data_IF_043914699805
#
_entry.id   IF_043914699805
#
_cell.length_a   1.000
_cell.length_b   1.000
_cell.length_c   1.000
_cell.angle_alpha   90.00
_cell.angle_beta   90.00
_cell.angle_gamma   90.00
#
_symmetry.space_group_name_H-M   'P 1'
#
loop_
_entity.id
_entity.type
_entity.pdbx_description
1 polymer ?
#
# COMPACT_ATOMS: atom_id res chain seq x y z
N UNK A 1 45.55 -29.57 3.91
CA UNK A 1 45.59 -28.81 2.81
C UNK A 1 44.70 -28.52 1.92
N UNK A 2 43.54 -28.29 1.62
CA UNK A 2 43.39 -26.96 1.20
C UNK A 2 42.01 -26.50 0.77
N UNK A 3 41.56 -25.60 1.75
CA UNK A 3 40.21 -24.84 1.49
C UNK A 3 40.76 -23.86 -0.21
N UNK A 4 39.55 -23.94 -0.42
CA UNK A 4 38.59 -22.78 -0.93
C UNK A 4 38.97 -23.05 -2.54
N UNK A 5 37.76 -22.69 -3.00
CA UNK A 5 36.74 -21.41 -4.18
C UNK A 5 35.18 -21.20 -3.18
N UNK A 6 35.84 -19.91 -2.77
CA UNK A 6 34.65 -19.02 -2.48
C UNK A 6 33.85 -18.27 -3.60
N UNK A 7 32.67 -17.98 -3.98
CA UNK A 7 32.11 -17.58 -4.62
C UNK A 7 33.04 -15.31 -4.88
N UNK A 8 32.92 -14.70 -5.36
CA UNK A 8 33.30 -13.47 -4.98
C UNK A 8 32.11 -12.94 -4.62
N UNK A 9 32.14 -12.38 -3.05
CA UNK A 9 31.19 -11.73 -2.21
C UNK A 9 30.88 -10.28 -3.20
N UNK A 10 29.31 -10.10 -3.19
CA UNK A 10 29.02 -8.75 -4.03
C UNK A 10 29.69 -7.56 -3.57
N UNK A 11 30.81 -6.48 -3.99
CA UNK A 11 30.96 -5.28 -2.99
C UNK A 11 30.16 -4.50 -3.71
N UNK A 12 29.24 -4.41 -2.45
CA UNK A 12 27.60 -3.20 -2.24
C UNK A 12 28.11 -1.70 -2.67
N UNK A 13 29.80 -1.56 -2.54
CA UNK A 13 30.27 -0.15 -2.27
C UNK A 13 30.11 0.44 -3.61
N UNK A 14 29.55 -0.31 -4.77
CA UNK A 14 29.58 0.79 -5.86
C UNK A 14 28.92 1.86 -5.80
N UNK A 15 29.29 3.56 -6.00
CA UNK A 15 28.61 4.30 -6.06
C UNK A 15 27.92 4.27 -7.20
N UNK A 16 26.35 4.05 -7.51
CA UNK A 16 25.69 4.65 -8.72
C UNK A 16 25.68 5.63 -9.10
N UNK A 17 25.38 5.49 -10.55
CA UNK A 17 26.27 6.81 -11.31
C UNK A 17 24.82 7.51 -11.21
N UNK A 18 25.51 8.98 -10.96
CA UNK A 18 24.82 10.11 -10.77
C UNK A 18 24.40 10.36 -12.43
N UNK A 19 23.45 9.50 -12.99
CA UNK A 19 22.92 9.92 -14.32
C UNK A 19 21.52 10.94 -14.13
N UNK A 20 21.18 11.37 -14.81
CA UNK A 20 19.72 12.09 -14.47
C UNK A 20 18.43 11.49 -13.63
N UNK A 21 18.52 11.90 -12.51
CA UNK A 21 17.60 11.32 -11.63
C UNK A 21 16.46 9.92 -11.72
N UNK A 22 17.35 9.31 -11.00
CA UNK A 22 16.13 8.07 -10.93
C UNK A 22 14.84 8.41 -10.69
N UNK A 23 13.75 7.01 -11.22
CA UNK A 23 12.46 7.53 -10.20
C UNK A 23 12.20 6.59 -9.19
N UNK A 24 11.80 7.72 -8.00
CA UNK A 24 11.81 7.24 -6.79
C UNK A 24 10.06 6.43 -6.47
N UNK A 25 10.08 5.45 -5.92
CA UNK A 25 8.85 4.93 -6.09
C UNK A 25 8.41 5.03 -4.65
N UNK A 26 7.54 4.50 -4.41
CA UNK A 26 6.20 4.16 -3.18
C UNK A 26 6.66 2.95 -2.48
N UNK A 27 6.49 2.25 -1.19
CA UNK A 27 6.80 1.44 -0.77
C UNK A 27 5.77 0.48 -0.35
N UNK A 28 5.54 -0.43 -0.33
CA UNK A 28 3.90 -0.92 -0.47
C UNK A 28 3.40 -0.72 0.92
N UNK A 29 4.27 -0.48 1.91
CA UNK A 29 3.39 0.25 3.24
C UNK A 29 2.86 1.66 3.35
N UNK A 30 3.55 2.36 2.13
CA UNK A 30 2.63 3.65 1.66
C UNK A 30 1.52 3.31 0.77
N UNK A 31 1.59 2.20 0.33
CA UNK A 31 0.62 2.06 -0.94
C UNK A 31 -0.50 1.81 -0.21
N UNK A 32 -0.28 0.66 0.83
CA UNK A 32 -1.62 0.40 1.97
C UNK A 32 -1.94 1.22 2.63
N UNK A 33 -1.03 2.44 2.95
CA UNK A 33 -1.46 3.94 4.23
C UNK A 33 -2.70 4.60 3.18
N UNK A 34 -2.05 4.55 2.12
CA UNK A 34 -2.95 5.47 1.41
C UNK A 34 -4.19 4.90 0.91
N UNK A 35 -4.53 3.16 0.33
CA UNK A 35 -5.39 2.72 0.24
C UNK A 35 -6.63 2.61 1.52
N UNK A 36 -5.77 2.55 2.15
CA UNK A 36 -6.61 2.20 3.56
C UNK A 36 -7.36 3.53 4.19
N UNK A 37 -6.51 5.30 4.08
CA UNK A 37 -6.74 6.12 4.10
C UNK A 37 -8.12 6.54 3.45
N UNK A 38 -7.69 6.30 1.88
CA UNK A 38 -9.05 6.64 0.82
C UNK A 38 -10.10 5.86 1.31
N UNK A 39 -10.07 4.79 1.53
CA UNK A 39 -11.35 3.60 1.93
C UNK A 39 -12.20 3.84 3.45
N UNK A 40 -11.23 4.58 4.12
CA UNK A 40 -11.86 5.46 5.49
C UNK A 40 -12.60 6.67 5.25
N UNK A 41 -11.94 7.21 4.54
CA UNK A 41 -12.34 8.96 3.34
C UNK A 41 -14.21 8.62 2.93
N UNK A 42 -14.28 7.73 2.19
CA UNK A 42 -15.02 7.06 1.68
C UNK A 42 -16.25 6.56 2.37
N UNK A 43 -16.23 5.80 3.06
CA UNK A 43 -16.45 5.49 4.07
C UNK A 43 -17.06 6.17 4.68
N UNK A 44 -16.59 7.02 5.65
CA UNK A 44 -17.03 8.14 6.59
C UNK A 44 -18.22 9.77 5.95
N UNK A 45 -17.02 9.92 4.50
CA UNK A 45 -18.03 11.07 3.43
C UNK A 45 -19.52 10.14 2.63
N UNK A 46 -19.35 8.99 2.66
CA UNK A 46 -19.93 8.35 1.71
C UNK A 46 -19.85 8.29 0.26
N UNK A 47 -18.67 9.28 -0.13
CA UNK A 47 -18.52 9.31 -0.93
C UNK A 47 -16.86 8.88 -1.57
N UNK A 48 -17.01 7.95 -3.18
CA UNK A 48 -15.77 7.59 -3.70
C UNK A 48 -14.48 8.79 -3.77
N UNK A 49 -13.02 8.60 -3.51
CA UNK A 49 -12.17 9.07 -3.46
C UNK A 49 -11.66 8.52 -4.74
N UNK A 50 -10.78 9.51 -5.73
CA UNK A 50 -10.36 9.10 -6.76
C UNK A 50 -8.38 9.56 -6.44
N UNK A 51 -8.34 10.17 -5.40
CA UNK A 51 -6.63 10.71 -4.97
C UNK A 51 -6.97 11.34 -3.67
N UNK A 52 -5.80 10.45 -3.17
CA UNK A 52 -5.54 10.87 -1.47
C UNK A 52 -4.03 11.30 -1.23
N UNK A 53 -3.78 11.88 -0.41
CA UNK A 53 -2.55 12.65 0.66
C UNK A 53 -2.34 11.74 1.63
N UNK A 54 -0.92 11.10 1.87
CA UNK A 54 -0.16 11.06 3.03
C UNK A 54 1.21 11.66 3.14
N UNK A 55 0.69 11.31 4.53
CA UNK A 55 2.38 12.01 4.97
C UNK A 55 3.30 10.76 5.03
N UNK A 56 4.47 11.33 4.72
CA UNK A 56 5.41 9.68 4.29
C UNK A 56 6.16 10.03 5.52
N UNK A 57 7.11 8.64 6.35
CA UNK A 57 7.76 9.14 7.25
C UNK A 57 9.24 9.89 7.11
N UNK A 58 9.36 10.12 5.92
CA UNK A 58 10.70 11.02 5.65
C UNK A 58 10.54 12.44 5.23
N UNK A 59 9.23 12.76 6.17
CA UNK A 59 8.70 14.54 6.12
C UNK A 59 7.99 14.50 4.70
N UNK A 60 7.46 13.95 3.76
CA UNK A 60 6.99 14.63 2.69
C UNK A 60 5.39 14.04 2.63
N UNK A 61 4.90 15.20 1.96
CA UNK A 61 2.93 14.91 1.48
C UNK A 61 3.09 14.10 0.35
N UNK A 62 2.78 13.68 0.17
CA UNK A 62 2.51 12.22 -1.14
C UNK A 62 0.99 12.15 -1.50
N UNK A 63 0.39 12.52 -2.81
CA UNK A 63 -0.41 12.66 -3.34
C UNK A 63 -0.47 11.03 -4.37
N UNK A 64 -1.59 10.07 -3.33
CA UNK A 64 -1.30 8.67 -4.75
C UNK A 64 -2.77 8.98 -5.35
N UNK A 65 -2.96 8.74 -6.41
CA UNK A 65 -4.13 8.25 -7.30
C UNK A 65 -4.68 6.83 -7.10
N UNK A 66 -5.87 6.38 -6.72
CA UNK A 66 -6.46 5.60 -6.15
C UNK A 66 -7.00 4.55 -7.91
N UNK A 67 -6.64 3.45 -7.95
CA UNK A 67 -7.24 2.30 -8.79
C UNK A 67 -8.56 1.94 -8.80
N UNK A 68 -8.88 1.39 -7.60
CA UNK A 68 -10.53 1.55 -7.26
C UNK A 68 -10.84 2.17 -6.05
N UNK A 69 -12.03 2.25 -5.90
CA UNK A 69 -12.56 2.86 -4.41
C UNK A 69 -14.22 2.77 -4.90
N UNK A 70 -14.67 1.53 -4.50
CA UNK A 70 -15.86 0.87 -4.22
C UNK A 70 -16.65 0.22 -3.30
N UNK A 71 -17.94 0.47 -3.31
CA UNK A 71 -18.40 -0.22 -2.07
C UNK A 71 -18.65 -1.35 -3.02
N UNK A 72 -18.00 -2.74 -1.14
CA UNK A 72 -17.70 -3.70 -1.60
C UNK A 72 -18.92 -4.73 -1.51
N UNK A 73 -20.00 -4.57 -0.69
CA UNK A 73 -21.41 -4.71 -0.22
C UNK A 73 -22.53 -3.79 -0.78
N UNK A 74 -23.75 -4.23 -1.31
CA UNK A 74 -24.95 -3.83 -1.33
C UNK A 74 -25.75 -4.00 -0.15
N UNK A 75 -25.33 -4.72 0.70
CA UNK A 75 -25.87 -5.01 1.63
C UNK A 75 -26.93 -4.30 3.16
N UNK A 76 -28.13 -3.66 3.07
CA UNK A 76 -27.85 -2.63 3.88
C UNK A 76 -27.28 -2.63 5.40
N UNK A 77 -26.60 -1.93 5.67
CA UNK A 77 -25.96 -1.82 6.99
C UNK A 77 -24.69 -2.16 7.06
N UNK A 78 -23.97 -2.79 5.64
CA UNK A 78 -22.98 -3.59 5.57
C UNK A 78 -21.92 -2.57 4.91
N UNK A 79 -21.76 -1.29 5.20
CA UNK A 79 -21.08 -0.65 4.55
C UNK A 79 -19.97 -0.59 4.76
N UNK A 80 -19.01 -1.28 3.88
CA UNK A 80 -17.94 -1.62 3.20
C UNK A 80 -17.76 -1.07 1.93
N UNK A 81 -16.66 -0.76 2.01
CA UNK A 81 -15.28 0.46 0.83
C UNK A 81 -14.13 -0.46 0.69
N UNK A 82 -13.95 -0.76 -0.53
CA UNK A 82 -12.87 -0.81 -0.86
C UNK A 82 -12.22 -0.09 -1.88
N UNK A 83 -10.88 0.34 -1.45
CA UNK A 83 -9.93 1.19 -2.45
C UNK A 83 -9.02 0.34 -2.40
N UNK A 84 -7.92 0.82 -3.46
CA UNK A 84 -6.58 0.23 -4.25
C UNK A 84 -5.82 1.37 -4.43
N UNK A 85 -4.31 1.15 -4.83
CA UNK A 85 -3.23 1.80 -5.20
C UNK A 85 -2.61 0.50 -6.14
N UNK A 86 -2.07 1.06 -7.54
CA UNK A 86 -0.78 0.97 -8.05
C UNK A 86 0.57 1.04 -7.34
N UNK A 87 1.31 0.32 -6.61
CA UNK A 87 2.10 0.27 -6.16
C UNK A 87 3.79 0.77 -7.72
N UNK A 88 3.80 2.01 -7.68
CA UNK A 88 5.15 2.70 -8.41
C UNK A 88 6.47 1.84 -7.85
N UNK A 89 7.37 0.83 -8.44
CA UNK A 89 8.69 0.91 -7.31
C UNK A 89 9.67 2.00 -8.07
N UNK A 90 9.47 2.52 -8.99
CA UNK A 90 10.44 3.58 -9.70
C UNK A 90 11.49 2.47 -10.53
N UNK A 91 12.57 3.02 -10.23
CA UNK A 91 13.67 1.84 -11.38
C UNK A 91 14.34 0.96 -10.50
N UNK A 92 13.70 0.63 -9.29
CA UNK A 92 14.39 -0.08 -8.40
C UNK A 92 13.84 -1.38 -8.87
N UNK A 93 14.66 -2.63 -9.09
CA UNK A 93 14.06 -4.09 -9.89
C UNK A 93 13.44 -4.68 -8.46
N UNK A 94 11.92 -3.95 -8.12
CA UNK A 94 10.91 -4.39 -7.01
C UNK A 94 10.07 -5.36 -7.42
N UNK A 95 9.93 -6.49 -7.27
CA UNK A 95 9.16 -7.46 -7.29
C UNK A 95 7.41 -7.83 -6.90
N UNK A 96 7.48 -6.58 -6.36
CA UNK A 96 5.96 -6.01 -6.20
C UNK A 96 5.93 -4.84 -7.04
N UNK A 97 6.40 -3.90 -8.09
CA UNK A 97 6.24 -3.39 -8.64
C UNK A 97 5.01 -3.35 -9.39
N UNK A 98 4.21 -2.87 -10.15
CA UNK A 98 2.50 -2.54 -10.65
C UNK A 98 1.64 -3.33 -9.45
N UNK A 99 1.84 -4.40 -8.49
CA UNK A 99 1.08 -5.04 -7.83
C UNK A 99 -0.10 -3.97 -7.21
N UNK A 100 -1.30 -4.54 -7.12
CA UNK A 100 -2.57 -3.59 -6.89
C UNK A 100 -2.65 -4.28 -4.95
N UNK A 101 -2.32 -2.94 -4.36
CA UNK A 101 -2.38 -3.24 -2.81
C UNK A 101 -4.02 -2.35 -2.65
N UNK A 102 -4.28 -3.96 -2.10
CA UNK A 102 -6.22 -3.26 -1.90
C UNK A 102 -6.45 -3.45 -0.36
N UNK A 103 -7.18 -2.64 -0.32
CA UNK A 103 -7.98 -2.21 1.43
C UNK A 103 -8.85 -2.25 1.75
N UNK A 104 -9.87 -3.37 2.06
CA UNK A 104 -11.35 -3.05 2.48
C UNK A 104 -11.69 -2.37 4.18
N UNK A 105 -12.30 -1.56 4.66
CA UNK A 105 -12.71 -1.06 5.67
C UNK A 105 -14.21 -0.82 5.97
N UNK A 106 -14.48 -1.59 6.92
CA UNK A 106 -15.98 -1.46 7.46
C UNK A 106 -15.91 -1.20 8.78
N UNK A 107 -17.53 -0.89 8.96
CA UNK A 107 -17.42 -0.55 10.78
C UNK A 107 -17.63 -1.41 11.34
N UNK A 108 -16.57 -1.67 12.41
CA UNK A 108 -17.06 -2.81 13.02
C UNK A 108 -17.66 -2.56 14.27
N UNK A 109 -18.48 -3.05 14.92
CA UNK A 109 -19.49 -3.12 16.07
C UNK A 109 -18.42 -3.39 17.29
N UNK A 110 -17.99 -2.92 17.86
CA UNK A 110 -17.08 -3.42 19.21
C UNK A 110 -17.83 -3.47 20.49
N UNK A 111 -18.30 -4.54 20.69
CA UNK A 111 -18.84 -5.20 22.03
C UNK A 111 -18.01 -4.51 23.16
N UNK A 112 -16.77 -4.25 22.82
CA UNK A 112 -15.78 -4.16 24.18
C UNK A 112 -15.54 -2.85 24.35
N UNK A 113 -15.63 -1.80 25.82
CA UNK A 113 -15.25 -0.80 25.92
C UNK A 113 -14.08 0.26 25.39
N UNK A 114 -13.22 -0.96 24.43
CA UNK A 114 -12.02 -0.08 23.76
C UNK A 114 -12.30 0.34 22.28
N UNK A 115 -12.08 1.46 22.37
CA UNK A 115 -11.83 2.20 20.70
C UNK A 115 -10.76 1.27 20.09
N UNK A 116 -10.63 1.31 18.75
CA UNK A 116 -9.92 0.62 18.47
C UNK A 116 -10.07 0.66 16.68
N UNK A 117 -8.34 -0.10 15.55
CA UNK A 117 -8.71 -0.48 14.44
C UNK A 117 -8.60 -2.10 14.73
N UNK A 118 -9.33 -2.83 14.06
CA UNK A 118 -8.94 -4.43 13.96
C UNK A 118 -8.73 -4.44 12.65
N UNK A 119 -7.55 -5.22 12.40
CA UNK A 119 -7.04 -5.61 11.24
C UNK A 119 -7.29 -7.02 11.02
N UNK A 120 -8.08 -7.38 9.65
CA UNK A 120 -9.08 -8.96 9.02
C UNK A 120 -7.98 -9.87 8.06
N UNK A 121 -7.98 -10.35 8.18
CA UNK A 121 -7.15 -10.86 6.99
C UNK A 121 -8.34 -11.73 6.40
N UNK A 122 -8.77 -10.87 4.94
CA UNK A 122 -9.94 -11.85 4.08
C UNK A 122 -8.82 -11.90 2.80
N UNK A 123 -9.18 -13.72 2.73
CA UNK A 123 -9.20 -14.61 1.41
C UNK A 123 -9.31 -13.93 0.48
N UNK A 124 -8.82 -12.77 -0.31
CA UNK A 124 -9.01 -13.03 -1.69
C UNK A 124 -9.37 -13.81 -2.66
N UNK A 125 -10.94 -13.66 -3.45
CA UNK A 125 -11.82 -14.71 -3.76
C UNK A 125 -10.96 -14.82 -4.92
N UNK A 126 -10.77 -15.87 -5.49
CA UNK A 126 -10.40 -15.83 -7.24
C UNK A 126 -11.67 -15.86 -8.12
N UNK A 127 -11.50 -15.11 -9.44
CA UNK A 127 -12.70 -15.50 -10.02
C UNK A 127 -12.93 -16.31 -10.69
#
# INVERSE_FOLDING_TARGET
MSLKDSAPESDYSKPTIRGKGMRTGYTTGACAAAATKAAVTALLTGNPVSEISIHLPIGQDVKFTLNRCEWADETPGSEKVLCSVIKDGGDDPDATHGAEICATISIGRSTTSEEGVTITEEKASAP
#
